data_IF_179583048822
#
_entry.id   IF_179583048822
#
_cell.length_a   1.000
_cell.length_b   1.000
_cell.length_c   1.000
_cell.angle_alpha   90.00
_cell.angle_beta   90.00
_cell.angle_gamma   90.00
#
_symmetry.space_group_name_H-M   'P 1'
#
loop_
_entity.id
_entity.type
_entity.pdbx_description
1 polymer ?
#
# COMPACT_ATOMS: atom_id res chain seq x y z
N UNK A 1 8.64 -29.05 -45.91
CA UNK A 1 7.97 -28.53 -46.87
C UNK A 1 8.41 -26.84 -46.77
N UNK A 2 8.69 -26.09 -47.14
CA UNK A 2 8.68 -24.15 -47.28
C UNK A 2 8.90 -23.53 -46.32
N UNK A 3 9.53 -22.58 -45.80
CA UNK A 3 10.76 -21.33 -46.38
C UNK A 3 9.95 -19.93 -46.60
N UNK A 4 10.26 -19.04 -46.00
CA UNK A 4 10.03 -17.65 -46.42
C UNK A 4 8.97 -16.83 -46.06
N UNK A 5 9.23 -15.93 -46.16
CA UNK A 5 9.90 -14.58 -45.70
C UNK A 5 8.77 -13.29 -45.72
N UNK A 6 9.10 -12.10 -44.77
CA UNK A 6 9.80 -10.80 -45.57
C UNK A 6 9.42 -9.59 -44.79
N UNK A 7 10.05 -9.12 -43.64
CA UNK A 7 10.74 -8.06 -44.39
C UNK A 7 9.80 -6.95 -45.02
N UNK A 8 10.06 -5.65 -44.56
CA UNK A 8 9.75 -4.48 -45.58
C UNK A 8 9.59 -3.09 -44.35
N UNK A 9 11.20 -2.80 -44.81
CA UNK A 9 11.54 -1.19 -44.42
C UNK A 9 11.29 -0.18 -45.25
N UNK A 10 10.63 0.72 -44.34
CA UNK A 10 10.49 2.32 -45.26
C UNK A 10 11.28 3.37 -44.49
N UNK A 11 11.85 4.26 -45.36
CA UNK A 11 12.94 5.45 -45.05
C UNK A 11 12.00 6.96 -45.10
N UNK A 12 13.28 7.67 -44.03
CA UNK A 12 12.52 9.17 -44.44
C UNK A 12 12.70 9.90 -45.15
N UNK A 13 11.92 10.88 -45.42
CA UNK A 13 12.27 12.11 -46.49
C UNK A 13 12.52 13.27 -45.97
N UNK A 14 13.04 14.25 -46.55
CA UNK A 14 14.15 15.12 -46.06
C UNK A 14 13.94 16.26 -47.04
N UNK A 15 14.55 17.59 -46.59
CA UNK A 15 14.47 18.86 -47.59
C UNK A 15 13.17 19.36 -48.47
N UNK A 16 13.38 20.38 -48.33
CA UNK A 16 13.28 21.66 -49.06
C UNK A 16 13.71 23.19 -48.68
N UNK A 17 15.08 23.22 -49.64
CA UNK A 17 15.79 24.82 -49.38
C UNK A 17 14.78 25.74 -49.89
N UNK A 18 15.15 27.16 -49.46
CA UNK A 18 15.57 27.77 -50.58
C UNK A 18 16.08 29.14 -49.69
N UNK A 19 16.81 29.95 -50.79
CA UNK A 19 17.68 31.11 -50.37
C UNK A 19 17.11 32.80 -51.16
N UNK A 20 17.87 33.15 -50.41
CA UNK A 20 18.16 34.45 -51.62
C UNK A 20 17.09 35.74 -50.91
N UNK A 21 17.59 37.29 -50.85
CA UNK A 21 18.82 38.11 -51.04
C UNK A 21 18.58 39.50 -51.23
N UNK A 22 19.47 40.51 -50.55
CA UNK A 22 19.14 41.93 -50.77
C UNK A 22 18.12 42.59 -50.13
N UNK A 23 18.53 43.93 -50.19
CA UNK A 23 19.41 45.11 -50.04
C UNK A 23 19.05 46.59 -49.26
N UNK A 24 19.77 46.97 -48.75
CA UNK A 24 20.45 48.08 -48.29
C UNK A 24 19.23 49.27 -49.26
N UNK A 25 18.97 49.98 -48.37
CA UNK A 25 18.42 51.50 -48.71
C UNK A 25 18.39 52.28 -47.22
N UNK A 26 19.36 52.93 -46.70
CA UNK A 26 19.25 53.92 -46.12
C UNK A 26 19.78 55.78 -46.71
N UNK A 27 19.51 56.92 -46.40
CA UNK A 27 18.81 57.49 -45.40
C UNK A 27 17.70 58.79 -45.04
N UNK A 28 17.10 59.00 -44.46
CA UNK A 28 16.66 60.30 -44.36
C UNK A 28 16.52 60.78 -42.85
N UNK A 29 17.58 61.37 -41.84
CA UNK A 29 17.55 62.00 -40.65
C UNK A 29 16.05 63.43 -41.06
N UNK A 30 15.41 62.81 -39.94
CA UNK A 30 14.52 64.03 -39.28
C UNK A 30 14.85 64.19 -38.03
N UNK A 31 15.46 65.32 -37.72
CA UNK A 31 15.35 65.51 -36.01
C UNK A 31 13.73 65.61 -35.71
N UNK A 32 14.03 65.64 -34.67
CA UNK A 32 13.02 66.05 -33.51
C UNK A 32 12.44 65.24 -32.17
N UNK A 33 12.65 65.98 -31.06
CA UNK A 33 12.26 66.51 -29.54
C UNK A 33 12.41 65.23 -28.69
N UNK A 34 12.78 65.40 -27.24
CA UNK A 34 13.17 64.06 -26.44
C UNK A 34 11.98 64.02 -26.00
N UNK A 35 11.23 62.89 -26.51
CA UNK A 35 10.13 62.47 -25.46
C UNK A 35 10.29 62.28 -24.23
N UNK A 36 9.98 62.77 -23.55
CA UNK A 36 9.73 61.92 -21.75
C UNK A 36 9.21 61.26 -21.47
N UNK A 37 10.29 60.29 -21.25
CA UNK A 37 9.92 58.51 -21.12
C UNK A 37 9.22 59.05 -19.43
N UNK A 38 8.22 59.10 -19.60
CA UNK A 38 6.93 59.29 -18.28
C UNK A 38 6.94 57.47 -17.83
N UNK A 39 7.52 56.84 -17.16
CA UNK A 39 7.50 55.39 -16.50
C UNK A 39 6.18 55.05 -16.91
N UNK A 40 5.89 54.25 -17.36
CA UNK A 40 4.60 53.38 -17.52
C UNK A 40 5.17 52.93 -15.60
N UNK A 41 3.85 53.13 -14.59
CA UNK A 41 3.76 52.77 -13.49
C UNK A 41 4.12 50.84 -13.84
N UNK A 42 5.02 50.54 -13.35
CA UNK A 42 5.53 48.89 -13.54
C UNK A 42 4.45 48.40 -12.17
N UNK A 43 3.08 47.54 -12.50
CA UNK A 43 2.59 46.90 -12.05
C UNK A 43 3.32 46.28 -11.21
N UNK A 44 3.04 46.68 -10.09
CA UNK A 44 3.81 45.58 -8.94
C UNK A 44 2.70 44.63 -8.71
N UNK A 45 3.34 43.04 -9.02
CA UNK A 45 2.19 42.11 -9.20
C UNK A 45 1.56 42.37 -7.33
N UNK A 46 0.55 42.43 -7.16
CA UNK A 46 -0.20 42.62 -5.85
C UNK A 46 -0.35 41.50 -5.57
N UNK A 47 0.78 41.14 -4.52
CA UNK A 47 1.21 40.17 -3.68
C UNK A 47 0.33 40.28 -2.44
N UNK A 48 -1.23 40.47 -2.46
CA UNK A 48 -1.81 40.15 -1.43
C UNK A 48 -1.44 38.98 -0.01
N UNK A 49 -1.32 39.70 1.00
CA UNK A 49 -1.40 38.78 2.09
C UNK A 49 -1.99 37.30 2.10
N UNK A 50 -3.23 37.49 1.77
CA UNK A 50 -4.50 36.53 1.79
C UNK A 50 -3.96 35.53 0.54
N UNK A 51 -3.10 35.72 -0.28
CA UNK A 51 -3.12 34.43 -0.95
C UNK A 51 -1.99 33.21 -0.49
N UNK A 52 -0.87 34.02 -0.37
CA UNK A 52 -0.01 33.36 0.70
C UNK A 52 -0.49 32.51 1.93
N UNK A 53 -1.58 33.32 2.68
CA UNK A 53 -1.79 32.44 3.73
C UNK A 53 -3.07 31.66 3.55
N UNK A 54 -3.96 31.32 2.24
CA UNK A 54 -4.36 30.80 2.02
C UNK A 54 -3.23 29.76 0.76
N UNK A 55 -2.09 29.86 0.30
CA UNK A 55 -1.18 28.53 -0.01
C UNK A 55 -0.66 27.73 1.17
N UNK A 56 -0.06 28.84 1.91
CA UNK A 56 0.64 27.77 3.65
C UNK A 56 -0.25 27.26 4.01
N UNK A 57 -1.57 27.44 4.58
CA UNK A 57 -2.53 26.79 4.69
C UNK A 57 -3.30 25.60 4.56
N UNK A 58 -3.48 25.63 2.84
CA UNK A 58 -3.46 24.52 2.02
C UNK A 58 -2.11 23.42 2.51
N UNK A 59 -0.88 24.04 2.35
CA UNK A 59 0.38 22.54 1.88
C UNK A 59 0.35 22.56 3.85
N UNK A 60 -0.02 23.56 5.01
CA UNK A 60 -0.40 22.36 6.08
C UNK A 60 -1.39 21.23 6.35
N UNK A 61 -2.81 21.97 5.70
CA UNK A 61 -3.47 20.94 5.53
C UNK A 61 -3.44 19.26 4.82
N UNK A 62 -2.05 19.01 3.70
CA UNK A 62 -1.87 18.81 2.59
C UNK A 62 -0.45 17.89 3.99
N UNK A 63 0.28 17.83 4.61
CA UNK A 63 1.25 17.70 5.28
C UNK A 63 0.77 17.02 6.63
N UNK A 64 -0.58 17.15 7.26
CA UNK A 64 -1.40 16.81 8.37
C UNK A 64 -2.29 15.50 7.79
N UNK A 65 -2.74 15.49 6.20
CA UNK A 65 -3.14 14.59 5.59
C UNK A 65 -2.16 13.44 5.37
N UNK A 66 -1.34 13.75 4.97
CA UNK A 66 -0.22 12.79 4.36
C UNK A 66 0.55 11.34 5.77
N UNK A 67 0.64 12.78 7.39
CA UNK A 67 1.14 11.91 8.29
C UNK A 67 -0.44 11.12 9.03
N UNK A 68 -1.22 11.43 8.99
CA UNK A 68 -2.43 11.12 9.79
C UNK A 68 -2.46 9.12 8.50
N UNK A 69 -2.67 9.85 6.95
CA UNK A 69 -2.29 8.52 6.30
C UNK A 69 -0.95 7.60 6.76
N UNK A 70 0.17 7.99 6.98
CA UNK A 70 1.13 7.84 7.44
C UNK A 70 0.72 6.40 8.33
N UNK A 71 0.63 7.38 9.49
CA UNK A 71 0.23 6.85 10.84
C UNK A 71 -0.77 5.67 10.66
N UNK A 72 -2.15 5.99 9.87
CA UNK A 72 -2.86 4.47 9.68
C UNK A 72 -2.10 3.27 9.00
N UNK A 73 -1.34 3.46 7.83
CA UNK A 73 -0.31 2.75 7.38
C UNK A 73 0.29 1.94 8.08
N UNK A 74 0.98 2.41 9.15
CA UNK A 74 1.73 1.86 10.41
C UNK A 74 1.39 1.25 11.65
N UNK A 75 0.07 1.56 11.76
CA UNK A 75 -1.17 0.31 12.65
C UNK A 75 -1.32 -0.68 11.78
N UNK A 76 -1.65 -0.49 10.45
CA UNK A 76 -2.34 -1.42 9.90
C UNK A 76 -0.92 -2.54 9.63
N UNK A 77 0.09 -2.04 9.20
CA UNK A 77 1.81 -3.01 9.46
C UNK A 77 2.07 -3.79 10.55
N UNK A 78 1.89 -2.41 12.12
CA UNK A 78 2.27 -3.27 13.23
C UNK A 78 1.02 -4.70 13.64
N UNK A 79 -0.27 -4.34 13.62
CA UNK A 79 -1.69 -5.50 13.41
C UNK A 79 -0.92 -6.25 12.56
N UNK A 80 -0.49 -6.84 11.48
CA UNK A 80 0.17 -7.73 10.82
C UNK A 80 1.03 -8.14 11.21
N UNK A 81 2.38 -7.10 12.00
CA UNK A 81 3.53 -8.26 12.85
C UNK A 81 3.49 -8.82 13.61
N UNK A 82 1.82 -8.19 14.71
CA UNK A 82 1.42 -8.87 15.72
C UNK A 82 0.57 -10.49 15.86
N UNK A 83 0.42 -10.43 14.66
CA UNK A 83 -0.09 -11.65 13.44
C UNK A 83 0.45 -12.84 13.74
N UNK A 84 2.22 -12.28 12.76
CA UNK A 84 2.81 -12.87 12.32
C UNK A 84 3.85 -13.61 13.59
N UNK A 85 3.96 -12.68 14.58
CA UNK A 85 4.29 -13.14 16.18
C UNK A 85 3.20 -14.26 16.74
N UNK A 86 2.24 -14.02 16.69
CA UNK A 86 1.31 -15.03 17.06
C UNK A 86 1.30 -16.22 16.39
N UNK A 87 1.34 -16.44 14.96
CA UNK A 87 1.81 -17.62 13.96
C UNK A 87 2.95 -18.40 14.53
N UNK A 88 4.33 -17.24 14.65
CA UNK A 88 5.43 -17.95 15.11
C UNK A 88 5.15 -18.56 16.85
N UNK A 89 4.40 -18.51 17.66
CA UNK A 89 4.36 -18.46 18.66
C UNK A 89 3.33 -19.74 18.90
N UNK A 90 2.19 -20.17 18.03
CA UNK A 90 1.94 -21.29 17.63
C UNK A 90 2.77 -22.11 17.02
N UNK A 91 3.31 -21.89 15.95
CA UNK A 91 4.50 -22.96 15.69
C UNK A 91 5.46 -23.48 16.73
N UNK A 92 6.34 -22.83 17.47
CA UNK A 92 6.66 -22.97 18.38
C UNK A 92 6.24 -23.96 19.85
N UNK A 93 4.94 -23.56 20.36
CA UNK A 93 3.98 -24.62 20.81
C UNK A 93 3.92 -25.85 20.43
N UNK A 94 3.73 -25.97 19.44
CA UNK A 94 3.44 -27.19 18.76
C UNK A 94 4.95 -28.38 18.47
N UNK A 95 5.94 -27.12 18.14
CA UNK A 95 7.30 -27.95 17.62
C UNK A 95 7.89 -28.56 19.08
N UNK A 96 7.46 -28.25 20.14
CA UNK A 96 8.28 -28.64 21.78
C UNK A 96 7.28 -29.63 21.81
N UNK A 97 6.42 -30.08 21.20
CA UNK A 97 5.34 -31.39 21.95
C UNK A 97 6.20 -32.07 20.76
N UNK A 98 6.47 -32.15 19.31
CA UNK A 98 6.57 -33.32 18.41
C UNK A 98 8.21 -33.36 18.39
N UNK A 99 8.97 -32.42 18.51
CA UNK A 99 10.51 -32.53 18.44
C UNK A 99 10.69 -33.57 20.12
N UNK A 100 10.23 -33.80 20.36
CA UNK A 100 10.77 -34.61 21.61
C UNK A 100 10.14 -36.14 21.00
N UNK A 101 11.64 -37.03 21.42
CA UNK A 101 11.05 -38.47 20.78
C UNK A 101 11.36 -39.11 22.18
N UNK A 102 10.49 -39.79 22.68
CA UNK A 102 9.37 -40.27 22.08
C UNK A 102 8.87 -38.68 22.21
N UNK A 103 7.42 -38.74 21.50
CA UNK A 103 6.23 -37.70 21.98
C UNK A 103 5.80 -37.44 22.58
N UNK A 104 5.35 -36.56 23.41
CA UNK A 104 4.38 -36.43 24.58
C UNK A 104 3.00 -37.18 24.56
N UNK A 105 2.78 -38.35 25.57
CA UNK A 105 1.36 -38.47 25.40
C UNK A 105 0.13 -37.81 25.34
N UNK A 106 -1.25 -38.21 24.80
CA UNK A 106 -2.02 -37.55 23.84
C UNK A 106 -2.36 -36.97 25.57
N UNK A 107 -2.52 -37.44 26.69
CA UNK A 107 -2.92 -37.13 28.05
C UNK A 107 -2.02 -36.43 28.70
N UNK A 108 -0.58 -35.91 28.26
CA UNK A 108 0.16 -35.22 29.17
C UNK A 108 0.07 -33.94 29.27
N UNK A 109 0.36 -33.49 30.36
CA UNK A 109 -0.24 -32.04 30.57
C UNK A 109 0.68 -31.16 29.51
N UNK A 110 1.75 -31.35 29.76
CA UNK A 110 2.66 -30.47 28.60
C UNK A 110 1.90 -30.19 27.36
N UNK A 111 1.44 -31.56 26.54
CA UNK A 111 0.51 -31.39 25.27
C UNK A 111 -0.78 -30.70 25.42
N UNK A 112 -1.26 -31.10 26.65
CA UNK A 112 -2.26 -30.52 26.97
C UNK A 112 -2.36 -29.40 26.86
N UNK A 113 -1.54 -28.08 27.50
CA UNK A 113 -1.27 -26.58 27.59
C UNK A 113 -0.52 -26.30 26.34
N UNK A 114 0.37 -27.03 25.91
CA UNK A 114 0.64 -26.55 24.09
C UNK A 114 -0.70 -26.37 23.12
N UNK A 115 -1.52 -27.59 23.03
CA UNK A 115 -2.74 -27.37 22.27
C UNK A 115 -3.68 -25.81 22.94
N UNK A 116 -3.52 -26.09 23.81
CA UNK A 116 -4.79 -24.36 24.89
C UNK A 116 -4.16 -23.05 24.04
N UNK A 117 -2.83 -22.84 24.61
CA UNK A 117 -1.83 -22.14 23.97
C UNK A 117 -2.25 -21.88 22.55
N UNK A 118 -1.49 -23.17 21.49
CA UNK A 118 -2.49 -22.94 20.36
C UNK A 118 -3.53 -21.76 19.92
N UNK A 119 -4.86 -22.48 20.48
CA UNK A 119 -6.11 -22.41 20.49
C UNK A 119 -6.43 -20.81 20.58
N UNK A 120 -5.59 -20.68 21.86
CA UNK A 120 -5.93 -19.16 22.32
C UNK A 120 -5.28 -18.26 21.74
N UNK A 121 -4.14 -18.43 21.41
CA UNK A 121 -3.35 -18.05 19.92
C UNK A 121 -4.36 -17.46 18.63
N UNK A 122 -4.44 -18.43 18.04
CA UNK A 122 -5.26 -18.60 17.33
C UNK A 122 -7.06 -17.45 17.59
N UNK A 123 -7.69 -17.44 18.63
CA UNK A 123 -8.34 -16.31 19.01
C UNK A 123 -7.73 -15.31 19.40
N UNK A 124 -6.67 -14.80 19.40
CA UNK A 124 -6.15 -13.56 19.10
C UNK A 124 -6.03 -13.18 18.38
N UNK A 125 -5.31 -13.64 17.25
CA UNK A 125 -5.64 -13.41 15.82
C UNK A 125 -6.99 -12.98 15.27
N UNK A 126 -7.78 -13.87 15.34
CA UNK A 126 -9.07 -13.71 15.39
C UNK A 126 -9.83 -12.33 15.89
N UNK A 127 -9.86 -11.94 16.74
CA UNK A 127 -9.55 -10.74 17.48
C UNK A 127 -8.90 -9.67 17.24
N UNK A 128 -7.49 -9.34 16.77
CA UNK A 128 -6.48 -8.63 16.05
C UNK A 128 -7.00 -8.03 14.61
N UNK A 129 -8.28 -8.97 14.13
CA UNK A 129 -8.65 -9.05 12.53
C UNK A 129 -10.01 -8.80 13.09
N UNK A 130 -10.75 -8.59 13.60
CA UNK A 130 -11.97 -8.04 13.90
C UNK A 130 -11.97 -6.23 13.26
N UNK A 131 -13.05 -5.67 12.40
CA UNK A 131 -12.82 -4.58 11.94
C UNK A 131 -13.21 -3.79 12.57
N UNK A 132 -13.06 -2.14 12.61
CA UNK A 132 -13.78 -1.38 14.03
C UNK A 132 -15.35 -1.29 12.93
N UNK A 133 -15.93 0.02 13.49
CA UNK A 133 -17.21 0.29 12.84
C UNK A 133 -16.65 1.41 12.32
N UNK A 134 -15.51 2.13 12.18
CA UNK A 134 -15.47 2.98 11.63
C UNK A 134 -14.50 2.89 9.96
N UNK A 135 -14.48 4.25 9.46
CA UNK A 135 -13.53 3.78 7.75
C UNK A 135 -11.66 3.88 8.06
N UNK A 136 -11.43 3.18 9.24
CA UNK A 136 -10.49 2.89 9.45
C UNK A 136 -9.72 1.76 8.04
N UNK A 137 -8.52 1.74 8.32
CA UNK A 137 -7.71 1.23 6.91
C UNK A 137 -7.80 -0.22 7.58
N UNK A 138 -7.84 -0.74 9.16
CA UNK A 138 -8.22 -1.81 9.68
C UNK A 138 -8.98 -2.71 9.14
N UNK A 139 -10.30 -2.96 8.57
CA UNK A 139 -11.10 -3.39 7.96
C UNK A 139 -10.71 -4.15 6.40
N UNK A 140 -9.46 -3.53 5.93
CA UNK A 140 -8.65 -4.57 5.32
C UNK A 140 -8.30 -5.95 5.58
N UNK A 141 -8.00 -6.01 7.03
CA UNK A 141 -7.85 -7.04 7.48
C UNK A 141 -8.87 -8.39 7.68
N UNK A 142 -9.96 -7.89 7.85
CA UNK A 142 -11.09 -8.74 8.35
C UNK A 142 -11.75 -9.77 7.90
N UNK A 143 -12.92 -10.30 8.06
CA UNK A 143 -13.54 -11.40 7.40
C UNK A 143 -14.60 -11.27 7.31
N UNK A 144 -14.91 -10.58 5.31
CA UNK A 144 -16.09 -10.08 4.53
C UNK A 144 -17.18 -10.98 4.99
N UNK A 145 -16.56 -12.24 5.29
CA UNK A 145 -18.11 -13.19 5.27
C UNK A 145 -18.47 -13.07 6.43
N UNK A 146 -17.83 -12.62 7.71
CA UNK A 146 -18.16 -12.51 8.95
C UNK A 146 -18.88 -11.14 9.79
N UNK A 147 -17.89 -9.97 8.82
CA UNK A 147 -18.76 -8.85 9.07
C UNK A 147 -18.87 -7.79 7.92
N UNK A 148 -19.41 -7.78 7.70
CA UNK A 148 -19.72 -6.71 6.46
C UNK A 148 -19.14 -5.28 6.21
N UNK A 149 -18.71 -5.08 6.78
CA UNK A 149 -17.46 -3.71 6.97
C UNK A 149 -16.27 -3.67 6.73
N UNK A 150 -15.69 -5.21 6.82
CA UNK A 150 -14.42 -5.45 6.33
C UNK A 150 -14.71 -5.18 4.73
N UNK A 151 -13.43 -5.01 4.38
CA UNK A 151 -13.18 -4.98 2.54
C UNK A 151 -12.15 -3.79 2.66
N UNK A 152 -12.13 -3.31 1.39
CA UNK A 152 -11.33 -2.42 0.78
C UNK A 152 -11.39 -0.91 1.29
N UNK A 153 -10.23 -0.03 1.80
CA UNK A 153 -10.03 1.17 2.69
C UNK A 153 -10.25 2.21 1.10
N UNK A 154 -11.16 2.84 0.99
CA UNK A 154 -11.15 3.93 0.45
C UNK A 154 -10.69 5.32 0.85
N UNK A 155 -9.82 6.08 -0.32
CA UNK A 155 -8.99 7.07 0.35
C UNK A 155 -9.32 8.34 -0.87
N UNK A 156 -9.92 9.39 -0.45
CA UNK A 156 -9.92 10.45 -1.02
C UNK A 156 -8.86 11.29 -0.93
N UNK A 157 -8.12 11.87 -2.24
CA UNK A 157 -6.44 12.35 -2.00
C UNK A 157 -7.50 13.85 -3.54
N UNK A 158 -6.93 14.77 -2.48
CA UNK A 158 -7.32 16.36 -3.46
C UNK A 158 -8.56 16.73 -3.42
N UNK A 159 -8.78 18.34 -3.62
CA UNK A 159 -10.05 18.77 -3.90
C UNK A 159 -11.08 18.41 -5.03
N UNK A 160 -10.38 17.28 -5.56
CA UNK A 160 -11.33 16.94 -6.78
C UNK A 160 -11.85 15.90 -6.56
N UNK A 161 -11.60 14.45 -5.46
CA UNK A 161 -12.01 13.48 -4.51
C UNK A 161 -11.42 12.46 -5.52
N UNK A 162 -10.59 12.58 -6.24
CA UNK A 162 -9.71 11.39 -6.67
C UNK A 162 -9.76 10.30 -5.90
N UNK A 163 -10.66 8.90 -5.70
CA UNK A 163 -10.87 7.92 -5.24
C UNK A 163 -9.55 6.90 -5.54
N UNK A 164 -9.29 6.59 -4.42
CA UNK A 164 -7.90 5.62 -4.40
C UNK A 164 -7.97 4.47 -3.60
N UNK A 165 -8.19 3.38 -3.68
CA UNK A 165 -8.87 2.19 -2.73
C UNK A 165 -7.11 1.23 -2.49
N UNK A 166 -7.22 1.29 -1.11
CA UNK A 166 -6.24 -0.06 -0.97
C UNK A 166 -6.81 -1.35 -0.83
N UNK A 167 -6.73 -2.42 -1.27
CA UNK A 167 -7.08 -3.62 -1.49
C UNK A 167 -7.51 -4.50 0.02
N UNK A 168 -8.12 -5.02 0.58
CA UNK A 168 -8.62 -6.50 0.91
C UNK A 168 -7.56 -6.87 1.69
N UNK A 169 -6.99 -7.44 2.68
CA UNK A 169 -5.68 -8.59 2.60
C UNK A 169 -6.06 -9.80 3.14
N UNK A 170 -7.66 -9.75 4.11
CA UNK A 170 -7.81 -10.40 5.13
C UNK A 170 -6.74 -10.90 5.86
N UNK A 171 -6.29 -11.92 7.00
CA UNK A 171 -5.33 -12.54 7.78
C UNK A 171 -6.43 -12.90 9.27
N UNK A 172 -7.53 -13.37 9.05
CA UNK A 172 -8.43 -14.18 10.19
C UNK A 172 -7.68 -15.40 9.76
N UNK A 173 -8.32 -16.18 11.35
CA UNK A 173 -7.41 -17.35 11.57
C UNK A 173 -8.26 -18.77 10.78
N UNK A 174 -9.48 -17.61 9.53
CA UNK A 174 -10.45 -19.01 9.20
C UNK A 174 -10.21 -18.87 7.60
N UNK A 175 -10.77 -19.58 6.87
CA UNK A 175 -11.10 -20.08 6.06
C UNK A 175 -10.84 -18.61 4.73
N UNK A 176 -10.18 -18.05 3.80
CA UNK A 176 -9.42 -17.47 3.07
C UNK A 176 -9.24 -16.18 3.74
N UNK A 177 -8.45 -16.27 5.28
CA UNK A 177 -7.84 -15.50 5.91
C UNK A 177 -6.45 -16.28 6.00
N UNK A 178 -5.76 -16.53 6.88
CA UNK A 178 -4.49 -17.59 6.94
C UNK A 178 -5.12 -18.93 7.00
N UNK A 179 -6.05 -19.41 6.87
CA UNK A 179 -6.44 -21.02 7.00
C UNK A 179 -5.76 -21.73 8.06
N UNK A 180 -5.35 -21.15 9.62
CA UNK A 180 -4.93 -21.64 10.67
C UNK A 180 -5.75 -22.95 10.86
N UNK A 181 -4.67 -24.28 11.10
CA UNK A 181 -5.40 -25.31 11.65
C UNK A 181 -6.37 -25.05 12.81
N UNK A 182 -7.31 -25.61 13.04
CA UNK A 182 -8.00 -26.01 14.25
C UNK A 182 -7.75 -27.45 14.83
N UNK A 183 -7.30 -27.10 15.80
CA UNK A 183 -6.69 -28.59 16.89
C UNK A 183 -7.32 -28.64 18.16
N UNK A 184 -7.87 -30.11 18.18
CA UNK A 184 -8.16 -30.23 19.29
C UNK A 184 -7.53 -30.77 20.38
N UNK A 185 -8.02 -31.02 21.81
CA UNK A 185 -7.15 -31.16 22.83
C UNK A 185 -6.72 -33.05 22.76
N UNK A 186 -6.97 -33.42 21.92
CA UNK A 186 -6.79 -35.08 22.09
C UNK A 186 -6.51 -35.19 19.98
N UNK A 187 -5.81 -34.16 19.35
CA UNK A 187 -5.22 -34.13 18.48
C UNK A 187 -4.27 -35.27 18.54
N UNK A 188 -3.87 -35.88 17.50
CA UNK A 188 -2.89 -37.05 16.87
C UNK A 188 -1.04 -36.01 16.62
N UNK A 189 -0.38 -37.25 17.01
CA UNK A 189 1.09 -36.38 16.23
C UNK A 189 0.94 -36.53 15.33
N UNK A 190 0.20 -36.89 13.82
CA UNK A 190 0.19 -36.89 12.57
C UNK A 190 -0.68 -35.53 12.05
N UNK A 191 -1.43 -35.12 13.05
CA UNK A 191 -2.74 -33.53 13.16
C UNK A 191 -1.65 -32.87 13.30
N UNK A 192 -0.56 -33.04 14.63
CA UNK A 192 0.14 -31.92 15.06
C UNK A 192 0.93 -31.60 14.14
N UNK A 193 1.67 -32.42 13.06
CA UNK A 193 2.61 -32.20 12.06
C UNK A 193 2.36 -31.80 10.92
N UNK A 194 0.68 -32.14 10.24
CA UNK A 194 -0.13 -31.52 9.61
C UNK A 194 -0.06 -30.09 9.94
N UNK A 195 -0.52 -29.65 11.24
CA UNK A 195 -0.95 -28.35 11.54
C UNK A 195 0.34 -27.54 11.48
N UNK A 196 1.89 -28.15 11.98
CA UNK A 196 3.14 -27.22 11.28
C UNK A 196 3.20 -26.87 9.93
N UNK A 197 3.19 -27.90 9.20
CA UNK A 197 3.29 -27.65 7.66
C UNK A 197 1.61 -26.08 7.25
N UNK A 198 0.74 -26.49 7.92
CA UNK A 198 0.42 -25.31 7.40
C UNK A 198 0.32 -24.18 7.99
N UNK A 199 1.33 -24.19 9.41
CA UNK A 199 1.33 -23.00 9.68
C UNK A 199 2.48 -22.16 8.97
N UNK A 200 3.46 -23.02 8.14
CA UNK A 200 4.43 -22.34 6.96
C UNK A 200 3.68 -22.00 5.87
N UNK A 201 2.55 -22.23 5.42
CA UNK A 201 1.52 -21.86 4.33
C UNK A 201 0.72 -20.79 4.51
N UNK A 202 0.30 -20.30 6.02
CA UNK A 202 0.01 -19.69 6.59
C UNK A 202 0.77 -18.38 7.05
N UNK A 203 2.25 -18.45 7.53
CA UNK A 203 3.23 -17.47 6.89
C UNK A 203 3.34 -16.87 6.21
N UNK A 204 3.65 -17.79 4.96
CA UNK A 204 3.91 -17.49 2.83
C UNK A 204 2.90 -16.31 3.12
N UNK A 205 1.55 -17.03 3.16
CA UNK A 205 0.43 -16.33 2.91
C UNK A 205 0.14 -14.96 3.71
N UNK A 206 0.37 -15.20 4.84
CA UNK A 206 0.51 -13.62 5.79
C UNK A 206 1.50 -12.39 4.90
N UNK A 207 2.89 -13.07 4.59
CA UNK A 207 3.99 -12.03 3.96
C UNK A 207 3.64 -11.21 3.06
N UNK A 208 3.20 -12.20 1.91
CA UNK A 208 2.47 -12.20 0.54
C UNK A 208 1.24 -11.30 1.01
N UNK A 209 0.71 -11.02 1.69
CA UNK A 209 -0.45 -9.90 2.23
C UNK A 209 0.15 -9.00 2.75
N UNK A 210 1.38 -8.60 3.15
CA UNK A 210 1.79 -7.82 4.07
C UNK A 210 2.39 -7.09 2.68
N UNK A 211 3.23 -7.36 2.36
CA UNK A 211 3.44 -7.22 0.27
C UNK A 211 2.77 -6.49 -0.34
N UNK A 212 1.50 -7.01 -0.58
CA UNK A 212 0.62 -6.06 -1.07
C UNK A 212 0.33 -5.26 -0.28
N UNK A 213 -0.13 -5.82 0.80
CA UNK A 213 -0.53 -4.15 1.64
C UNK A 213 0.25 -2.88 1.61
N UNK A 214 1.73 -3.19 1.56
CA UNK A 214 3.15 -1.87 1.48
C UNK A 214 2.92 -1.94 -0.10
N UNK A 215 2.66 -2.48 -1.44
CA UNK A 215 2.72 -2.09 -2.55
C UNK A 215 1.43 -0.73 -2.79
N UNK A 216 0.48 -1.28 -2.35
CA UNK A 216 -0.66 -0.56 -2.57
C UNK A 216 -0.61 0.51 -1.51
N UNK A 217 -0.13 1.34 -0.25
CA UNK A 217 0.28 2.20 0.39
C UNK A 217 1.20 2.82 -0.08
N UNK A 218 2.23 2.36 -0.70
CA UNK A 218 3.22 3.22 -1.28
C UNK A 218 2.57 3.68 -2.98
N UNK A 219 1.64 3.19 -3.64
CA UNK A 219 1.14 3.69 -4.56
C UNK A 219 0.23 4.65 -4.37
N UNK A 220 -0.68 4.88 -2.80
CA UNK A 220 -1.47 5.10 -2.55
C UNK A 220 -0.70 7.18 -2.25
N UNK A 221 0.95 7.09 -1.66
CA UNK A 221 1.50 8.24 -0.49
C UNK A 221 2.07 8.61 -2.27
N UNK A 222 2.07 8.15 -3.09
CA UNK A 222 3.02 8.27 -4.33
C UNK A 222 1.77 8.98 -4.91
N UNK A 223 0.65 9.43 -4.96
CA UNK A 223 -0.87 9.95 -5.61
C UNK A 223 -0.67 11.35 -4.58
N UNK A 224 -0.20 11.49 -3.47
CA UNK A 224 -0.20 12.48 -2.43
C UNK A 224 0.88 13.27 -3.00
N UNK A 225 1.45 13.25 -3.47
CA UNK A 225 2.71 14.07 -3.87
C UNK A 225 2.59 15.03 -4.73
#
# INVERSE_FOLDING_TARGET
MKIAADIATTKPAQVFSDSVSGSDSRPKRLAEKPRDLRAAPATEPDITPAADQVLLSRLEAAHADRQSFAQQIRAVDKTMELIEENVQNMQDSLEGVVKIYPPYPQDSIERIQALRQFATLRKMIDQLTVPPMDDSPAKILGDQGRFPEAGDWEIFIGKEGRKLTIGRQPVHAGKGGLNLPDLSSDASDASLRQALDSLVESKETLQRRREGFAADANRAIAAML
#
